data_IF_223653016041
#
_entry.id   IF_223653016041
#
_cell.length_a   1.000
_cell.length_b   1.000
_cell.length_c   1.000
_cell.angle_alpha   90.00
_cell.angle_beta   90.00
_cell.angle_gamma   90.00
#
_symmetry.space_group_name_H-M   'P 1'
#
loop_
_entity.id
_entity.type
_entity.pdbx_description
1 polymer ?
#
# COMPACT_ATOMS: atom_id res chain seq x y z
N UNK A 1 -16.69 -19.24 -85.72
CA UNK A 1 -15.09 -19.06 -86.17
C UNK A 1 -15.22 -17.32 -86.08
N UNK A 2 -14.73 -16.65 -85.95
CA UNK A 2 -14.40 -15.22 -85.57
C UNK A 2 -15.04 -14.17 -86.69
N UNK A 3 -15.51 -13.34 -86.27
CA UNK A 3 -15.07 -11.44 -86.45
C UNK A 3 -16.02 -10.74 -85.96
N UNK A 4 -16.32 -9.85 -85.38
CA UNK A 4 -14.89 -8.20 -85.09
C UNK A 4 -15.82 -7.41 -85.44
N UNK A 5 -16.33 -6.42 -84.94
CA UNK A 5 -16.39 -5.20 -84.67
C UNK A 5 -15.77 -4.21 -83.64
N UNK A 6 -15.30 -3.08 -83.99
CA UNK A 6 -14.94 -2.11 -82.36
C UNK A 6 -16.21 -1.17 -82.59
N UNK A 7 -16.34 -0.26 -81.86
CA UNK A 7 -16.42 1.23 -81.47
C UNK A 7 -16.14 2.00 -80.22
N UNK A 8 -15.33 3.16 -80.00
CA UNK A 8 -16.00 4.30 -79.41
C UNK A 8 -15.99 4.66 -77.60
N UNK A 9 -15.29 5.06 -76.83
CA UNK A 9 -14.61 6.39 -77.04
C UNK A 9 -15.41 6.70 -75.58
N UNK A 10 -14.94 6.95 -74.48
CA UNK A 10 -14.64 8.35 -74.04
C UNK A 10 -13.89 8.35 -72.55
N UNK A 11 -13.09 9.08 -72.02
CA UNK A 11 -12.41 9.45 -71.12
C UNK A 11 -13.57 10.00 -69.61
N UNK A 12 -13.21 9.75 -68.42
CA UNK A 12 -13.66 10.58 -67.28
C UNK A 12 -13.28 10.58 -66.10
N UNK A 13 -12.36 11.62 -65.81
CA UNK A 13 -11.85 11.78 -64.67
C UNK A 13 -12.54 11.75 -63.40
N UNK A 14 -12.66 11.19 -62.19
CA UNK A 14 -13.45 11.83 -61.08
C UNK A 14 -11.94 11.64 -59.87
N UNK A 15 -12.13 12.59 -59.65
CA UNK A 15 -11.60 13.37 -58.78
C UNK A 15 -12.74 13.11 -57.23
N UNK A 16 -12.29 11.94 -56.16
CA UNK A 16 -12.69 11.90 -55.25
C UNK A 16 -11.61 12.73 -54.03
N UNK A 17 -12.21 13.46 -53.40
CA UNK A 17 -11.41 14.01 -52.31
C UNK A 17 -12.33 13.34 -51.03
N UNK A 18 -10.86 13.05 -50.28
CA UNK A 18 -10.82 12.23 -49.22
C UNK A 18 -11.20 13.29 -48.19
N UNK A 19 -12.19 13.86 -47.69
CA UNK A 19 -12.85 14.73 -46.70
C UNK A 19 -11.61 13.53 -44.85
N UNK A 20 -10.93 13.95 -44.55
CA UNK A 20 -10.66 13.77 -43.28
C UNK A 20 -11.09 14.64 -42.00
N UNK A 21 -11.62 13.05 -41.61
CA UNK A 21 -12.64 13.24 -40.23
C UNK A 21 -11.10 12.91 -39.11
N UNK A 22 -10.61 14.63 -38.83
CA UNK A 22 -9.91 14.01 -37.72
C UNK A 22 -10.24 14.17 -36.37
N UNK A 23 -10.84 12.78 -35.91
CA UNK A 23 -11.29 12.69 -34.49
C UNK A 23 -10.54 12.97 -33.59
N UNK A 24 -10.92 14.36 -33.16
CA UNK A 24 -10.08 14.39 -31.66
C UNK A 24 -11.00 13.61 -30.94
N UNK A 25 -10.42 12.81 -30.26
CA UNK A 25 -10.12 11.44 -29.08
C UNK A 25 -10.01 13.06 -27.98
N UNK A 26 -10.89 13.11 -27.35
CA UNK A 26 -10.64 14.37 -25.96
C UNK A 26 -10.62 12.84 -25.52
N UNK A 27 -9.56 13.22 -24.53
CA UNK A 27 -9.21 12.03 -23.70
C UNK A 27 -10.03 12.06 -22.37
N UNK A 28 -10.43 11.17 -22.64
CA UNK A 28 -11.80 11.08 -21.14
C UNK A 28 -10.99 10.95 -19.99
N UNK A 29 -11.27 12.81 -19.32
CA UNK A 29 -10.75 12.00 -17.94
C UNK A 29 -11.61 11.74 -17.20
N UNK A 30 -11.55 10.39 -17.06
CA UNK A 30 -12.05 9.59 -16.02
C UNK A 30 -12.16 10.51 -14.76
N UNK A 31 -12.40 10.85 -14.20
CA UNK A 31 -13.13 11.26 -12.88
C UNK A 31 -13.51 9.97 -12.26
N UNK A 32 -12.76 9.56 -11.10
CA UNK A 32 -12.51 8.24 -10.52
C UNK A 32 -13.73 9.03 -9.54
N UNK A 33 -15.03 8.89 -9.46
CA UNK A 33 -15.85 9.36 -8.61
C UNK A 33 -15.42 8.47 -7.53
N UNK A 34 -14.89 8.69 -6.30
CA UNK A 34 -14.17 7.93 -5.14
C UNK A 34 -15.55 7.48 -4.83
N UNK A 35 -15.71 6.01 -4.35
CA UNK A 35 -17.58 5.53 -3.66
C UNK A 35 -17.62 6.74 -2.38
N UNK A 36 -18.74 6.43 -2.13
CA UNK A 36 -19.01 7.02 -0.81
C UNK A 36 -19.13 6.17 0.13
N UNK A 37 -17.55 5.91 0.21
CA UNK A 37 -16.62 5.06 1.39
C UNK A 37 -15.38 4.70 1.13
N UNK A 38 -14.40 4.71 1.45
CA UNK A 38 -12.64 4.84 1.07
C UNK A 38 -12.53 3.67 0.23
N UNK A 39 -10.83 4.00 -0.35
CA UNK A 39 -10.76 3.09 -1.39
C UNK A 39 -9.74 2.22 -0.26
N UNK A 40 -9.56 1.05 -1.07
CA UNK A 40 -8.64 -0.10 0.04
C UNK A 40 -7.35 0.25 -0.31
N UNK A 41 -6.11 0.62 0.12
CA UNK A 41 -4.79 0.55 -0.56
C UNK A 41 -4.13 -0.56 0.34
N UNK A 42 -3.64 -1.30 -0.69
CA UNK A 42 -2.87 -2.59 -0.57
C UNK A 42 -1.38 -2.50 -0.71
N UNK A 43 -1.17 -3.31 0.58
CA UNK A 43 0.82 -2.85 1.00
C UNK A 43 1.66 -4.77 0.80
N UNK A 44 2.29 -4.36 0.35
CA UNK A 44 2.87 -6.13 0.23
C UNK A 44 4.24 -5.66 -0.25
N UNK A 45 5.82 -5.81 0.83
CA UNK A 45 6.57 -5.68 0.71
C UNK A 45 7.59 -6.91 -0.43
N UNK A 46 7.07 -7.68 -0.96
CA UNK A 46 7.12 -8.31 -2.11
C UNK A 46 6.42 -8.11 -3.75
N UNK A 47 5.47 -6.80 -3.23
CA UNK A 47 5.46 -6.68 -5.01
C UNK A 47 6.34 -6.07 -5.88
N UNK A 48 5.86 -6.29 -6.90
CA UNK A 48 7.09 -5.77 -8.16
C UNK A 48 6.27 -5.14 -8.98
N UNK A 49 4.78 -4.71 -9.44
CA UNK A 49 4.37 -3.74 -10.05
C UNK A 49 4.72 -2.30 -9.72
N UNK A 50 3.54 -1.22 -9.82
CA UNK A 50 3.65 -0.04 -9.87
C UNK A 50 4.00 0.69 -9.01
N UNK A 51 3.46 0.12 -7.97
CA UNK A 51 3.70 0.91 -6.23
C UNK A 51 2.81 1.53 -6.26
N UNK A 52 1.41 1.73 -6.90
CA UNK A 52 0.39 3.01 -6.56
C UNK A 52 -0.27 2.10 -5.64
N UNK A 53 -0.70 0.88 -4.59
CA UNK A 53 -1.14 0.32 -4.19
C UNK A 53 -2.95 0.31 -4.22
N UNK A 54 -3.25 0.07 -6.05
CA UNK A 54 -4.10 0.06 -6.39
C UNK A 54 -4.85 -1.63 -6.43
N UNK A 55 -4.05 -2.56 -6.23
CA UNK A 55 -4.09 -4.22 -6.32
C UNK A 55 -3.10 -4.61 -5.17
N UNK A 56 -2.81 -6.02 -5.29
CA UNK A 56 -1.75 -6.79 -4.91
C UNK A 56 -0.47 -6.50 -5.36
N UNK A 57 -0.79 -6.93 -7.09
CA UNK A 57 0.10 -6.65 -8.17
C UNK A 57 0.83 -5.39 -7.44
N UNK A 58 0.27 -4.37 -7.50
CA UNK A 58 0.62 -3.31 -7.48
C UNK A 58 0.71 -2.29 -6.57
N UNK A 59 0.60 -3.24 -5.75
CA UNK A 59 0.92 -2.51 -4.16
C UNK A 59 2.32 -2.26 -3.46
N UNK A 60 2.01 -0.91 -2.36
CA UNK A 60 3.01 -0.02 -1.90
C UNK A 60 3.79 -1.05 -0.97
N UNK A 61 5.34 -1.31 -1.37
CA UNK A 61 6.28 -2.11 -1.10
C UNK A 61 6.53 -1.43 0.11
N UNK A 62 5.73 -0.41 0.49
CA UNK A 62 6.38 0.04 2.23
C UNK A 62 5.05 0.89 2.83
N UNK A 63 4.20 0.14 4.16
CA UNK A 63 3.26 0.95 4.67
C UNK A 63 3.52 2.54 4.83
N UNK A 64 4.81 3.29 5.26
CA UNK A 64 4.96 4.16 5.10
C UNK A 64 4.50 5.06 3.72
N UNK A 65 4.70 4.80 2.51
CA UNK A 65 3.88 4.54 1.41
C UNK A 65 2.55 4.75 1.84
N UNK A 66 1.62 3.82 1.71
CA UNK A 66 0.50 3.97 1.49
C UNK A 66 -0.04 4.66 2.91
N UNK A 67 0.41 4.78 4.22
CA UNK A 67 -0.01 5.98 5.21
C UNK A 67 0.04 7.31 4.99
N UNK A 68 0.97 7.75 3.44
CA UNK A 68 1.08 9.00 2.93
C UNK A 68 -0.03 9.60 2.13
N UNK A 69 -0.10 8.32 1.31
CA UNK A 69 -1.10 8.30 0.13
C UNK A 69 -2.79 8.23 0.65
N UNK A 70 -3.15 7.54 2.07
CA UNK A 70 -4.29 7.32 2.55
C UNK A 70 -4.85 8.28 2.90
N UNK A 71 -6.16 8.81 2.97
CA UNK A 71 -7.28 9.93 3.54
C UNK A 71 -8.09 9.17 4.29
N UNK A 72 -8.85 9.92 5.67
CA UNK A 72 -10.00 9.76 6.33
C UNK A 72 -10.87 9.22 5.09
N UNK A 73 -11.33 7.90 5.59
CA UNK A 73 -11.98 6.85 5.55
C UNK A 73 -11.23 5.64 4.30
N UNK A 74 -10.23 5.79 4.18
CA UNK A 74 -9.62 4.89 3.44
C UNK A 74 -9.64 3.66 4.44
N UNK A 75 -9.05 2.17 3.71
CA UNK A 75 -8.34 1.11 4.74
C UNK A 75 -7.22 0.46 3.53
N UNK A 76 -5.91 0.23 4.52
CA UNK A 76 -4.86 0.04 4.35
C UNK A 76 -4.68 -1.46 4.51
N UNK A 77 -4.60 -2.52 3.82
CA UNK A 77 -4.55 -3.63 3.61
C UNK A 77 -3.44 -4.18 3.54
N UNK A 78 -2.83 -4.92 4.57
CA UNK A 78 -1.14 -5.36 4.78
C UNK A 78 -0.91 -6.98 4.89
N UNK A 79 -0.32 -7.28 3.66
CA UNK A 79 -0.20 -8.61 3.01
C UNK A 79 1.33 -8.82 4.66
N UNK A 80 1.09 -10.17 5.37
CA UNK A 80 2.03 -10.82 5.99
C UNK A 80 3.66 -10.45 5.55
N UNK A 81 4.23 -10.64 6.74
CA UNK A 81 5.91 -10.16 6.37
C UNK A 81 6.33 -8.51 7.49
N UNK A 82 7.17 -8.29 7.09
CA UNK A 82 7.85 -7.64 8.31
C UNK A 82 8.21 -5.97 7.52
N UNK A 83 7.53 -5.09 8.44
CA UNK A 83 7.45 -3.63 8.05
C UNK A 83 8.32 -2.82 8.42
N UNK A 84 9.04 -1.84 8.13
CA UNK A 84 9.66 -0.92 9.11
C UNK A 84 9.45 0.46 8.84
N UNK A 85 9.54 1.82 10.13
CA UNK A 85 8.93 3.13 9.53
C UNK A 85 9.71 3.33 8.51
N UNK A 86 11.11 3.11 8.78
CA UNK A 86 12.15 3.43 7.42
C UNK A 86 13.28 2.84 7.19
N UNK A 87 13.88 2.70 6.08
CA UNK A 87 15.37 1.85 5.44
C UNK A 87 16.57 3.03 5.86
N UNK A 88 16.54 4.27 6.65
CA UNK A 88 17.13 4.93 6.78
C UNK A 88 17.82 5.03 8.62
N UNK A 89 18.82 5.88 8.97
CA UNK A 89 19.20 5.38 10.63
C UNK A 89 18.05 5.89 11.08
N UNK A 90 17.23 7.16 10.98
CA UNK A 90 16.43 8.05 11.71
C UNK A 90 15.49 7.53 12.61
N UNK A 91 16.19 7.22 13.84
CA UNK A 91 15.56 6.49 15.07
C UNK A 91 14.16 7.26 15.59
N UNK A 92 13.54 8.18 14.96
CA UNK A 92 12.47 8.76 15.42
C UNK A 92 11.46 8.79 14.11
N UNK A 93 11.53 8.02 13.16
CA UNK A 93 10.70 7.72 12.40
C UNK A 93 9.88 6.25 12.51
N UNK A 94 8.69 6.52 12.59
CA UNK A 94 7.37 6.06 12.84
C UNK A 94 6.32 5.49 12.56
N UNK A 95 5.05 4.73 12.14
CA UNK A 95 4.20 4.35 11.56
C UNK A 95 3.25 5.04 12.37
N UNK A 96 2.82 6.99 11.92
CA UNK A 96 2.06 7.53 12.71
C UNK A 96 0.39 6.95 11.85
N UNK A 97 -0.42 7.04 12.98
CA UNK A 97 -1.85 6.50 12.97
C UNK A 97 -2.75 7.94 12.32
N UNK A 98 -3.93 7.45 11.34
CA UNK A 98 -4.41 8.71 10.87
C UNK A 98 -6.17 8.65 11.45
N UNK A 99 -6.25 9.30 11.95
CA UNK A 99 -7.96 9.93 12.39
C UNK A 99 -8.85 9.17 10.81
N UNK A 100 -9.65 8.41 10.71
CA UNK A 100 -10.68 7.77 9.49
C UNK A 100 -10.11 7.00 8.71
N UNK A 101 -8.16 6.30 9.10
CA UNK A 101 -7.71 5.50 8.15
C UNK A 101 -7.73 4.24 9.47
N UNK A 102 -8.13 3.00 8.49
CA UNK A 102 -8.18 1.65 9.03
C UNK A 102 -7.07 0.77 8.18
N UNK A 103 -6.33 0.46 9.44
CA UNK A 103 -5.42 -0.68 8.88
C UNK A 103 -5.22 -1.73 9.60
N UNK A 104 -5.20 -3.15 8.15
CA UNK A 104 -5.33 -4.40 8.77
C UNK A 104 -3.97 -5.36 7.81
N UNK A 105 -3.70 -6.12 9.30
CA UNK A 105 -2.22 -7.24 8.78
C UNK A 105 -3.44 -8.48 8.67
N UNK A 106 -2.68 -9.28 8.31
CA UNK A 106 -2.90 -10.76 8.40
C UNK A 106 -3.51 -10.97 6.51
N UNK A 107 -2.81 -10.38 5.32
CA UNK A 107 -3.19 -10.71 3.90
C UNK A 107 -2.23 -11.75 3.66
N UNK A 108 -2.63 -12.82 2.87
CA UNK A 108 -1.64 -13.79 2.38
C UNK A 108 -1.38 -13.10 0.83
N UNK A 109 -1.73 -11.35 0.19
CA UNK A 109 -1.94 -10.92 -0.69
C UNK A 109 -2.02 -11.98 -2.00
N UNK A 110 -3.31 -12.18 -1.89
CA UNK A 110 -4.65 -12.68 -2.17
C UNK A 110 -6.14 -12.85 -2.26
N UNK A 111 -6.38 -11.58 -1.05
CA UNK A 111 -7.46 -11.84 -1.05
C UNK A 111 -8.40 -10.59 -1.36
N UNK A 112 -9.53 -10.56 -1.55
CA UNK A 112 -10.62 -9.63 -2.15
C UNK A 112 -11.51 -9.08 -1.60
N UNK A 113 -11.94 -9.48 0.26
CA UNK A 113 -12.02 -9.08 1.19
C UNK A 113 -11.68 -8.86 2.48
N UNK A 114 -12.05 -8.08 2.91
CA UNK A 114 -11.33 -7.77 4.49
C UNK A 114 -11.36 -8.77 5.44
N UNK A 115 -12.51 -9.40 5.25
CA UNK A 115 -12.93 -10.73 6.33
C UNK A 115 -12.11 -12.61 5.38
N UNK A 116 -11.45 -12.00 4.92
CA UNK A 116 -10.36 -13.47 4.19
C UNK A 116 -9.12 -13.66 4.92
N UNK A 117 -8.95 -12.41 5.45
CA UNK A 117 -7.46 -12.55 6.18
C UNK A 117 -7.27 -13.33 7.25
N UNK A 118 -6.54 -13.73 7.24
CA UNK A 118 -6.29 -14.70 8.67
C UNK A 118 -4.88 -14.20 9.09
N UNK A 119 -5.12 -13.46 10.35
CA UNK A 119 -3.61 -12.92 11.10
C UNK A 119 -2.89 -13.87 12.10
N UNK A 120 -3.82 -14.96 12.39
CA UNK A 120 -2.90 -16.15 12.78
C UNK A 120 -2.27 -16.77 12.24
N UNK A 121 -2.34 -16.71 11.07
CA UNK A 121 -1.20 -17.39 9.81
C UNK A 121 -0.42 -16.51 9.44
N UNK A 122 -1.06 -15.64 8.58
CA UNK A 122 -0.18 -14.22 7.98
C UNK A 122 0.29 -13.31 8.74
N UNK A 123 1.29 -13.83 9.37
CA UNK A 123 1.37 -12.94 10.35
C UNK A 123 2.50 -11.54 9.90
N UNK A 124 1.48 -10.49 10.23
CA UNK A 124 2.11 -9.14 10.33
C UNK A 124 2.55 -8.19 10.94
N UNK A 125 4.27 -8.06 10.96
CA UNK A 125 4.58 -7.51 11.58
C UNK A 125 5.16 -5.98 11.25
N UNK A 126 5.22 -5.22 12.23
CA UNK A 126 6.00 -3.26 12.80
C UNK A 126 6.94 -3.81 13.74
N UNK A 127 8.12 -3.44 12.36
CA UNK A 127 8.84 -3.65 13.41
C UNK A 127 10.17 -2.51 13.48
N UNK A 128 10.64 -2.24 14.81
CA UNK A 128 11.69 -0.74 14.95
C UNK A 128 12.78 -1.22 14.18
N UNK A 129 13.15 -2.10 14.17
CA UNK A 129 15.06 -2.80 13.28
C UNK A 129 15.05 -1.89 12.22
N UNK A 130 15.51 -0.48 12.11
CA UNK A 130 15.64 0.19 11.22
C UNK A 130 17.37 -0.20 10.66
N UNK A 131 18.42 -0.49 11.39
CA UNK A 131 19.70 -1.52 11.07
C UNK A 131 19.95 -2.88 10.75
N UNK A 132 18.35 -3.77 10.99
CA UNK A 132 18.99 -5.23 10.84
C UNK A 132 19.63 -6.19 11.56
N UNK A 133 19.63 -6.37 12.82
CA UNK A 133 20.90 -6.54 13.81
C UNK A 133 20.45 -6.90 14.60
N UNK A 134 18.69 -7.28 15.18
CA UNK A 134 17.99 -7.74 15.92
C UNK A 134 17.72 -9.51 15.81
N UNK A 135 17.67 -9.83 16.84
CA UNK A 135 17.26 -11.60 16.42
C UNK A 135 16.01 -11.74 16.52
N UNK A 136 15.62 -12.29 15.52
CA UNK A 136 14.05 -12.61 15.60
C UNK A 136 13.93 -14.11 15.54
N UNK A 137 12.58 -14.35 15.88
CA UNK A 137 11.80 -15.78 15.32
C UNK A 137 11.83 -15.80 13.77
N UNK A 138 10.98 -17.18 13.26
CA UNK A 138 11.11 -17.42 11.82
C UNK A 138 9.59 -16.09 11.27
N UNK A 139 9.11 -15.61 11.63
CA UNK A 139 7.89 -14.67 11.67
C UNK A 139 8.35 -13.11 11.75
N UNK A 140 9.73 -13.17 12.00
CA UNK A 140 10.36 -11.74 11.96
C UNK A 140 10.10 -10.85 13.09
N UNK A 141 9.90 -11.30 14.41
CA UNK A 141 9.11 -10.94 15.78
C UNK A 141 10.15 -11.24 16.73
N UNK A 142 10.64 -10.43 17.25
CA UNK A 142 11.43 -10.38 18.74
C UNK A 142 10.72 -10.57 19.42
N UNK A 143 11.18 -11.98 20.39
CA UNK A 143 10.66 -12.65 21.54
C UNK A 143 11.27 -12.48 22.92
N UNK A 144 13.03 -12.23 22.89
CA UNK A 144 13.46 -11.47 24.17
C UNK A 144 14.01 -9.97 23.50
N UNK A 145 13.78 -9.74 24.39
CA UNK A 145 14.68 -8.04 24.81
C UNK A 145 15.97 -7.60 24.61
N UNK A 146 16.61 -9.10 25.08
CA UNK A 146 18.18 -9.53 24.94
C UNK A 146 18.66 -9.30 23.46
N UNK A 147 17.70 -9.69 22.86
CA UNK A 147 17.89 -9.54 21.11
C UNK A 147 17.76 -7.98 20.15
N UNK A 148 16.74 -7.53 21.43
CA UNK A 148 17.20 -5.72 20.67
C UNK A 148 18.04 -4.90 20.72
N UNK A 149 18.94 -5.24 19.84
CA UNK A 149 20.32 -4.14 20.13
C UNK A 149 20.34 -3.15 18.78
N UNK A 150 21.45 -2.59 18.66
CA UNK A 150 21.66 -1.28 17.51
C UNK A 150 20.86 -0.08 17.77
N UNK A 151 20.44 0.25 16.35
CA UNK A 151 19.68 1.45 16.30
C UNK A 151 18.34 0.94 15.86
N UNK A 152 17.54 0.72 17.01
CA UNK A 152 15.86 0.76 16.66
C UNK A 152 15.35 2.04 16.54
N UNK A 153 14.16 2.16 15.99
CA UNK A 153 12.81 3.39 16.39
C UNK A 153 12.75 3.53 17.56
N UNK A 154 12.48 5.02 18.24
CA UNK A 154 12.12 4.88 19.57
C UNK A 154 10.65 4.14 19.45
N UNK A 155 9.90 4.50 19.03
CA UNK A 155 8.54 4.10 18.59
C UNK A 155 7.83 3.53 17.32
N UNK A 156 7.61 2.40 17.34
CA UNK A 156 7.26 2.06 15.97
C UNK A 156 5.96 2.22 15.57
N UNK A 157 5.36 3.00 16.40
CA UNK A 157 3.37 3.34 16.30
C UNK A 157 3.52 4.67 17.16
N UNK A 158 2.74 5.40 16.65
CA UNK A 158 2.46 7.28 17.32
C UNK A 158 0.98 7.27 16.41
N UNK A 159 0.37 7.66 17.63
CA UNK A 159 -0.77 7.87 17.53
C UNK A 159 -1.30 9.93 17.59
N UNK A 160 -0.07 10.40 17.19
CA UNK A 160 -0.23 11.92 17.76
C UNK A 160 -1.60 12.60 16.78
N UNK A 161 -2.48 12.70 17.75
CA UNK A 161 -3.64 13.35 17.70
C UNK A 161 -4.64 13.15 16.81
N UNK A 162 -4.23 11.34 16.46
CA UNK A 162 -5.39 10.80 15.89
C UNK A 162 -6.62 10.27 17.07
N UNK A 163 -7.99 10.39 16.64
CA UNK A 163 -9.00 9.93 17.04
C UNK A 163 -9.15 8.76 17.28
N UNK A 164 -10.34 7.69 18.17
CA UNK A 164 -11.01 6.24 17.91
C UNK A 164 -11.44 6.33 16.76
N UNK A 165 -10.89 6.73 15.48
CA UNK A 165 -11.56 6.36 13.95
C UNK A 165 -10.53 6.14 13.74
N UNK A 166 -9.02 5.52 14.00
CA UNK A 166 -7.55 5.52 13.70
C UNK A 166 -8.12 4.05 14.40
N UNK A 167 -7.69 2.76 13.27
CA UNK A 167 -7.87 1.34 13.29
C UNK A 167 -6.45 0.79 13.14
N UNK A 168 -6.15 0.10 14.01
CA UNK A 168 -4.81 -0.46 13.35
C UNK A 168 -5.25 -2.12 14.08
N UNK A 169 -5.31 -3.16 13.40
CA UNK A 169 -5.56 -4.52 13.16
C UNK A 169 -4.64 -5.62 13.06
N UNK A 170 -4.96 -6.86 13.64
CA UNK A 170 -4.06 -7.90 13.10
C UNK A 170 -2.14 -7.95 12.53
N UNK A 171 -1.83 -7.16 13.72
CA UNK A 171 -0.61 -6.89 13.88
C UNK A 171 0.30 -6.90 14.95
N UNK A 172 1.36 -7.77 14.83
CA UNK A 172 2.52 -7.74 15.90
C UNK A 172 3.57 -7.09 15.65
N UNK A 173 3.49 -5.75 16.32
CA UNK A 173 4.49 -4.78 17.02
C UNK A 173 5.68 -5.33 18.01
N UNK A 174 6.89 -4.93 17.28
CA UNK A 174 8.61 -5.44 18.20
C UNK A 174 9.84 -4.20 17.54
N UNK A 175 10.71 -4.74 18.52
CA UNK A 175 11.48 -3.88 18.18
C UNK A 175 11.31 -2.17 18.38
N UNK A 176 10.81 -1.45 19.15
CA UNK A 176 10.68 -0.05 19.39
C UNK A 176 11.94 -0.20 20.51
N UNK A 177 12.62 1.08 20.71
CA UNK A 177 13.96 1.19 22.06
C UNK A 177 13.95 2.32 22.23
N UNK A 178 12.92 2.89 22.87
CA UNK A 178 12.60 4.45 23.51
C UNK A 178 13.86 4.78 24.58
N UNK A 179 15.19 4.58 24.47
CA UNK A 179 16.11 4.70 25.38
C UNK A 179 16.62 6.27 25.45
N UNK A 180 16.00 7.57 24.34
CA UNK A 180 16.19 8.63 24.63
C UNK A 180 15.94 9.40 25.97
N UNK A 181 16.72 9.77 26.99
CA UNK A 181 16.48 10.67 28.16
C UNK A 181 15.94 11.92 28.12
N UNK A 182 15.61 12.86 26.91
CA UNK A 182 15.53 14.19 26.42
C UNK A 182 13.83 14.36 25.91
N UNK A 183 13.20 13.79 25.46
CA UNK A 183 11.80 14.58 25.50
C UNK A 183 11.23 13.20 25.62
N UNK A 184 9.97 13.58 26.20
CA UNK A 184 8.82 13.24 27.27
C UNK A 184 8.13 11.87 26.11
N UNK A 185 7.80 12.02 25.02
CA UNK A 185 7.10 11.04 24.37
C UNK A 185 8.35 9.98 24.23
N UNK A 186 9.77 9.90 24.16
CA UNK A 186 10.50 8.44 24.05
C UNK A 186 9.82 7.78 25.43
N UNK A 187 8.98 7.36 26.21
CA UNK A 187 8.64 6.68 27.29
C UNK A 187 7.50 5.92 26.38
N UNK A 188 7.77 4.31 25.59
CA UNK A 188 6.93 3.47 24.83
C UNK A 188 7.25 1.75 25.46
N UNK A 189 6.40 1.33 25.84
CA UNK A 189 6.84 0.04 25.96
C UNK A 189 6.10 -0.69 24.58
N UNK A 190 7.09 -1.54 24.06
CA UNK A 190 6.84 -2.57 23.29
C UNK A 190 5.13 -3.58 23.45
N UNK A 191 4.20 -3.28 22.64
CA UNK A 191 2.70 -3.06 22.73
C UNK A 191 2.19 -4.39 21.75
N UNK A 192 2.32 -5.50 21.90
CA UNK A 192 1.52 -6.68 20.90
C UNK A 192 0.00 -6.76 21.47
N UNK A 193 -0.59 -6.00 20.43
CA UNK A 193 -2.10 -6.35 20.42
C UNK A 193 -2.38 -7.47 19.85
N UNK A 194 -2.46 -8.88 20.86
CA UNK A 194 -3.17 -9.81 20.06
C UNK A 194 -4.67 -9.77 20.38
N UNK A 195 -5.49 -9.11 18.98
CA UNK A 195 -7.08 -9.19 18.75
C UNK A 195 -7.76 -8.10 19.27
N UNK A 196 -8.91 -8.01 18.77
CA UNK A 196 -10.14 -7.32 18.91
C UNK A 196 -10.07 -6.19 20.18
N UNK A 197 -10.08 -4.91 19.22
CA UNK A 197 -10.97 -4.13 19.57
C UNK A 197 -12.43 -3.84 18.78
N UNK A 198 -13.22 -4.86 19.44
CA UNK A 198 -14.31 -4.41 18.88
C UNK A 198 -15.41 -3.48 19.91
N UNK A 199 -16.17 -2.82 19.46
CA UNK A 199 -16.75 -1.36 20.38
C UNK A 199 -16.89 -1.51 21.59
#
# INVERSE_FOLDING_TARGET
>A
MFAFNRRHLASLLFVVCALLVVGWTHGRVSHSSSPVGGAVIYVDHAATGNSDGSTWEHAYPSLQSALTAATSGDEIWVAQGVYKPTSTADRTLSFAMKSGVAIYGGFAATETLRTERDWETNITVLSGDIDNNDITDPNGVVTDTANIVGNNSYHVVVSNGADDTAILDGFTITSGHANLHSVPIDRGLDFTLLGEIQP
#
